data_IF_355490379816
#
_entry.id   IF_355490379816
#
_cell.length_a   1.000
_cell.length_b   1.000
_cell.length_c   1.000
_cell.angle_alpha   90.00
_cell.angle_beta   90.00
_cell.angle_gamma   90.00
#
_symmetry.space_group_name_H-M   'P 1'
#
loop_
_entity.id
_entity.type
_entity.pdbx_description
1 polymer ?
#
# COMPACT_ATOMS: atom_id res chain seq x y z
N UNK A 1 16.28 -17.99 10.16
CA UNK A 1 15.56 -16.81 9.08
C UNK A 1 14.55 -16.60 9.63
N UNK A 2 14.65 -15.04 9.21
CA UNK A 2 13.28 -14.73 10.19
C UNK A 2 12.24 -14.02 9.48
N UNK A 3 11.10 -14.79 9.65
CA UNK A 3 10.02 -14.38 8.73
C UNK A 3 9.10 -13.01 9.22
N UNK A 4 9.07 -12.66 8.43
CA UNK A 4 7.73 -11.44 8.31
C UNK A 4 6.73 -12.24 8.95
N UNK A 5 6.08 -11.06 10.04
CA UNK A 5 4.85 -12.20 10.80
C UNK A 5 3.38 -11.53 9.78
N UNK A 6 2.47 -12.37 9.53
CA UNK A 6 1.48 -11.85 8.35
C UNK A 6 0.76 -10.57 9.36
N UNK A 7 -0.21 -10.25 8.43
CA UNK A 7 -1.20 -9.25 9.03
C UNK A 7 -2.11 -9.71 10.02
N UNK A 8 -2.29 -9.17 11.08
CA UNK A 8 -3.24 -9.44 12.09
C UNK A 8 -4.51 -8.47 11.85
N UNK A 9 -5.29 -9.38 12.35
CA UNK A 9 -6.64 -9.19 12.13
C UNK A 9 -7.19 -7.51 12.02
N UNK A 10 -6.38 -7.08 13.37
CA UNK A 10 -6.30 -5.25 13.63
C UNK A 10 -5.82 -4.65 12.39
N UNK A 11 -4.91 -5.46 11.91
CA UNK A 11 -4.13 -4.57 10.66
C UNK A 11 -5.11 -4.43 9.76
N UNK A 12 -5.77 -5.62 9.43
CA UNK A 12 -6.73 -5.65 8.07
C UNK A 12 -7.87 -4.99 8.78
N UNK A 13 -8.49 -4.83 9.75
CA UNK A 13 -9.54 -3.75 9.78
C UNK A 13 -9.13 -2.43 9.51
N UNK A 14 -8.20 -2.10 10.15
CA UNK A 14 -7.49 -0.82 9.95
C UNK A 14 -7.50 -0.67 8.54
N UNK A 15 -6.71 -0.83 7.30
CA UNK A 15 -6.84 -0.95 6.08
C UNK A 15 -8.35 -0.80 5.35
N UNK A 16 -9.06 -1.84 6.07
CA UNK A 16 -10.80 -2.46 5.28
C UNK A 16 -11.64 -0.84 5.87
N UNK A 17 -10.96 0.00 6.97
CA UNK A 17 -12.00 1.14 7.78
C UNK A 17 -11.94 2.43 6.89
N UNK A 18 -10.20 2.20 7.10
CA UNK A 18 -9.88 3.33 6.37
C UNK A 18 -10.19 3.57 4.21
N UNK A 19 -10.28 2.67 4.09
CA UNK A 19 -10.68 2.33 2.76
C UNK A 19 -12.16 2.79 2.60
N UNK A 20 -12.97 2.16 3.66
CA UNK A 20 -14.65 2.59 3.70
C UNK A 20 -14.88 3.52 4.28
N UNK A 21 -13.93 4.50 4.27
CA UNK A 21 -14.15 6.10 4.86
C UNK A 21 -13.85 6.66 3.37
N UNK A 22 -12.80 6.07 2.87
CA UNK A 22 -12.02 7.11 1.16
C UNK A 22 -13.08 6.83 0.33
N UNK A 23 -13.83 5.59 -0.40
CA UNK A 23 -14.86 5.56 -0.84
C UNK A 23 -15.76 4.59 -0.43
N UNK A 24 -16.94 5.86 0.41
CA UNK A 24 -18.41 5.25 0.88
C UNK A 24 -19.37 4.97 -0.23
N UNK A 25 -19.98 4.02 0.26
CA UNK A 25 -20.97 2.96 -0.74
C UNK A 25 -19.87 2.16 -2.25
N UNK A 26 -18.56 2.18 -1.53
CA UNK A 26 -18.13 1.08 -3.00
C UNK A 26 -17.69 -0.28 -1.55
N UNK A 27 -17.62 -1.46 -2.43
CA UNK A 27 -17.51 -2.43 -1.79
C UNK A 27 -16.02 -2.95 -2.72
N UNK A 28 -14.89 -2.53 -1.54
CA UNK A 28 -13.38 -2.92 -2.10
C UNK A 28 -13.23 -4.07 -1.05
N UNK A 29 -12.77 -5.08 -1.84
CA UNK A 29 -11.81 -5.97 -1.21
C UNK A 29 -10.49 -6.01 -0.97
N UNK A 30 -10.05 -6.18 -0.38
CA UNK A 30 -8.73 -6.23 0.15
C UNK A 30 -8.06 -8.07 -0.53
N UNK A 31 -7.25 -8.26 -0.84
CA UNK A 31 -6.69 -9.70 -1.62
C UNK A 31 -4.89 -9.10 -0.88
N UNK A 32 -4.91 -10.50 0.18
CA UNK A 32 -3.88 -10.97 0.69
C UNK A 32 -2.89 -11.59 -0.37
N UNK A 33 -1.57 -11.73 -0.61
CA UNK A 33 -0.45 -12.16 -1.15
C UNK A 33 0.57 -12.34 -0.15
N UNK A 34 1.35 -12.74 -1.38
CA UNK A 34 2.90 -12.63 -0.30
C UNK A 34 3.67 -12.20 -1.44
N UNK A 35 4.69 -11.35 -1.36
CA UNK A 35 5.55 -10.67 -2.04
C UNK A 35 6.92 -11.03 -1.91
N UNK A 36 7.65 -10.96 -2.90
CA UNK A 36 9.51 -11.04 -2.50
C UNK A 36 9.83 -9.57 -3.05
N UNK A 37 10.64 -9.02 -2.20
CA UNK A 37 11.58 -7.62 -2.24
C UNK A 37 12.94 -7.81 -1.36
N UNK A 38 13.44 -6.78 -1.70
CA UNK A 38 14.91 -6.62 -1.95
C UNK A 38 14.73 -5.64 -0.53
N UNK A 39 14.70 -5.92 1.10
CA UNK A 39 14.89 -5.47 2.02
C UNK A 39 15.55 -3.83 2.15
N UNK A 40 17.26 -4.01 1.80
CA UNK A 40 18.07 -3.32 1.08
C UNK A 40 18.67 -3.45 -0.48
N UNK A 41 19.29 -2.36 -0.55
CA UNK A 41 19.63 -2.46 -1.99
C UNK A 41 20.87 -3.19 -2.59
N UNK A 42 21.67 -3.39 -1.19
CA UNK A 42 23.01 -4.10 -1.27
C UNK A 42 22.09 -5.66 -0.73
N UNK A 43 21.14 -6.05 -0.23
CA UNK A 43 20.89 -7.55 -0.42
C UNK A 43 21.14 -8.19 -1.71
N UNK A 44 21.35 -9.59 -1.71
CA UNK A 44 21.89 -10.56 -2.90
C UNK A 44 20.17 -11.58 -2.45
N UNK A 45 20.23 -11.80 -1.43
CA UNK A 45 18.77 -12.37 -1.65
C UNK A 45 17.50 -11.45 -0.85
N UNK A 46 16.10 -12.18 -1.95
CA UNK A 46 14.57 -11.81 -1.66
C UNK A 46 13.86 -12.22 -0.30
N UNK A 47 13.23 -10.98 0.07
CA UNK A 47 12.42 -11.51 1.58
C UNK A 47 11.26 -11.81 0.90
N UNK A 48 10.43 -12.77 1.13
CA UNK A 48 8.64 -12.88 0.86
C UNK A 48 8.49 -12.24 2.23
N UNK A 49 7.44 -11.95 2.15
CA UNK A 49 6.74 -10.68 2.74
C UNK A 49 5.34 -10.50 2.75
N UNK A 50 4.25 -10.33 3.42
CA UNK A 50 3.21 -10.71 3.72
C UNK A 50 2.20 -9.21 2.98
N UNK A 51 1.51 -8.97 1.84
CA UNK A 51 1.14 -7.54 1.50
C UNK A 51 -0.28 -8.03 1.35
N UNK A 52 -0.70 -7.33 1.37
CA UNK A 52 -2.57 -7.23 0.95
C UNK A 52 -2.90 -5.90 -0.06
N UNK A 53 -3.49 -5.93 -1.13
CA UNK A 53 -3.72 -4.75 -2.17
C UNK A 53 -4.91 -4.73 -2.89
N UNK A 54 -5.44 -4.49 -3.83
CA UNK A 54 -6.74 -3.90 -4.01
C UNK A 54 -6.86 -2.75 -5.13
N UNK A 55 -7.79 -2.52 -5.75
CA UNK A 55 -8.05 -2.00 -7.10
C UNK A 55 -9.25 -0.97 -7.17
N UNK A 56 -9.02 0.14 -7.58
CA UNK A 56 -10.00 1.04 -7.45
C UNK A 56 -9.63 1.96 -9.20
N UNK A 57 -10.68 1.59 -9.89
CA UNK A 57 -10.35 1.96 -11.16
C UNK A 57 -9.56 1.65 -11.70
N UNK A 58 -8.79 1.98 -12.33
CA UNK A 58 -7.58 1.95 -13.18
C UNK A 58 -6.26 1.89 -11.95
N UNK A 59 -6.05 2.27 -10.57
CA UNK A 59 -5.63 2.54 -10.00
C UNK A 59 -5.30 0.86 -9.18
N UNK A 60 -3.75 0.33 -8.86
CA UNK A 60 -3.75 -0.44 -7.97
C UNK A 60 -2.79 0.16 -6.60
N UNK A 61 -3.27 -0.40 -5.56
CA UNK A 61 -2.54 -0.11 -3.95
C UNK A 61 -2.13 -1.17 -3.59
N UNK A 62 -1.10 -1.15 -3.36
CA UNK A 62 -0.54 -2.34 -2.36
C UNK A 62 0.33 -1.97 -0.84
N UNK A 63 0.52 -2.77 -0.10
CA UNK A 63 0.74 -2.38 1.41
C UNK A 63 1.84 -3.68 1.83
N UNK A 64 3.12 -3.84 2.11
CA UNK A 64 3.85 -4.60 2.08
C UNK A 64 4.02 -4.41 3.75
N UNK A 65 4.05 -5.45 4.89
CA UNK A 65 4.40 -5.42 5.99
C UNK A 65 5.69 -6.33 5.80
N UNK A 66 6.99 -5.44 5.81
CA UNK A 66 8.35 -5.68 5.73
C UNK A 66 8.79 -6.01 7.34
N UNK A 67 8.57 -6.06 8.26
CA UNK A 67 8.76 -6.28 9.96
C UNK A 67 7.42 -6.14 10.68
N UNK A 68 7.54 -6.37 12.27
CA UNK A 68 6.17 -6.46 12.75
C UNK A 68 6.31 -4.94 13.65
N UNK A 69 5.41 -4.17 12.89
CA UNK A 69 4.70 -2.98 12.92
C UNK A 69 5.89 -2.21 12.08
N UNK A 70 6.17 -2.79 10.51
CA UNK A 70 6.66 -2.18 9.59
C UNK A 70 6.53 -2.45 8.62
N UNK A 71 5.80 -1.02 7.54
CA UNK A 71 5.24 -1.33 6.31
C UNK A 71 5.37 -0.06 5.12
N UNK A 72 5.59 -0.44 4.39
CA UNK A 72 6.02 -0.34 3.22
C UNK A 72 4.16 0.14 2.48
N UNK A 73 4.32 1.42 1.54
CA UNK A 73 3.15 1.40 0.25
C UNK A 73 3.64 1.39 -1.03
N UNK A 74 2.66 1.34 -2.09
CA UNK A 74 3.17 2.07 -2.95
C UNK A 74 1.82 2.10 -3.76
N UNK A 75 1.39 2.46 -4.91
CA UNK A 75 0.29 2.38 -6.02
C UNK A 75 0.78 2.92 -7.11
N UNK A 76 -0.14 1.99 -8.48
CA UNK A 76 0.74 2.16 -9.63
C UNK A 76 -0.93 2.13 -10.39
N UNK A 77 -1.00 3.16 -11.71
CA UNK A 77 -1.42 3.11 -12.77
C UNK A 77 -1.64 1.72 -13.58
N UNK A 78 -2.54 1.85 -14.57
CA UNK A 78 -2.56 0.52 -15.25
C UNK A 78 -1.20 1.40 -16.38
N UNK A 79 -0.18 0.25 -16.53
CA UNK A 79 0.73 0.40 -17.01
C UNK A 79 1.81 0.51 -16.26
N UNK A 80 2.66 1.72 -16.05
CA UNK A 80 4.18 1.57 -15.70
C UNK A 80 4.61 2.40 -14.91
N UNK A 81 3.09 3.23 -14.27
CA UNK A 81 3.38 4.52 -13.74
C UNK A 81 3.32 3.76 -12.12
N UNK A 82 4.52 3.79 -11.09
CA UNK A 82 4.45 3.77 -9.90
C UNK A 82 4.94 4.89 -9.00
N UNK A 83 3.71 4.95 -8.15
CA UNK A 83 4.36 5.88 -7.10
C UNK A 83 4.40 5.80 -5.53
N UNK A 84 5.05 6.21 -4.88
CA UNK A 84 5.05 5.74 -3.25
C UNK A 84 5.03 7.30 -3.29
N UNK A 85 5.04 7.18 -1.33
CA UNK A 85 4.96 8.16 -0.78
C UNK A 85 5.70 9.39 -0.30
N UNK A 86 7.44 8.90 -0.53
CA UNK A 86 8.24 9.40 -0.38
C UNK A 86 8.97 9.20 0.89
N UNK A 87 8.09 8.35 1.89
CA UNK A 87 8.66 8.05 2.57
C UNK A 87 8.77 6.09 2.78
N UNK A 88 9.45 5.63 3.09
CA UNK A 88 10.15 4.91 2.86
C UNK A 88 9.55 3.39 3.39
N UNK A 89 9.57 3.56 5.11
CA UNK A 89 8.96 2.62 6.05
C UNK A 89 7.83 3.58 7.14
N UNK A 90 6.82 2.72 7.42
CA UNK A 90 5.87 3.12 8.23
C UNK A 90 6.12 2.43 9.28
N UNK A 91 6.05 3.17 10.57
CA UNK A 91 5.76 2.49 12.03
C UNK A 91 3.89 1.94 12.45
N UNK A 92 3.69 2.31 11.66
CA UNK A 92 2.07 2.53 11.48
C UNK A 92 1.03 2.36 10.59
N UNK A 93 0.07 1.08 10.33
CA UNK A 93 -0.70 0.85 9.50
C UNK A 93 -1.57 1.65 9.44
N UNK A 94 -1.80 2.30 10.35
CA UNK A 94 -3.30 3.23 9.91
C UNK A 94 -3.03 4.46 8.99
N UNK A 95 -1.58 4.92 9.54
CA UNK A 95 -0.70 6.12 9.29
C UNK A 95 -0.40 5.87 7.44
N UNK A 96 -0.03 5.09 7.35
CA UNK A 96 0.63 4.17 6.10
C UNK A 96 -0.20 3.81 5.00
N UNK A 97 -1.88 3.42 5.60
CA UNK A 97 -2.69 4.12 4.41
C UNK A 97 -3.20 5.13 4.19
N UNK A 98 -3.34 5.63 4.89
CA UNK A 98 -3.99 7.38 5.04
C UNK A 98 -2.78 7.94 4.31
N UNK A 99 -1.96 7.96 4.64
CA UNK A 99 -0.93 8.77 4.08
C UNK A 99 -0.91 8.43 2.25
N UNK A 100 -1.15 7.51 1.93
CA UNK A 100 -0.62 6.44 0.72
C UNK A 100 -1.90 7.13 -0.13
N UNK A 101 -3.37 7.04 0.53
CA UNK A 101 -4.47 7.67 0.17
C UNK A 101 -4.51 8.83 -0.30
N UNK A 102 -3.55 9.68 0.79
CA UNK A 102 -3.70 11.45 0.57
C UNK A 102 -2.93 11.39 -0.66
N UNK A 103 -1.69 10.50 -0.81
CA UNK A 103 -0.82 11.52 -1.87
C UNK A 103 -1.65 10.67 -3.38
N UNK A 104 -2.24 9.69 -3.35
CA UNK A 104 -3.15 9.96 -4.49
C UNK A 104 -3.90 10.44 -4.67
N UNK A 105 -4.68 11.12 -3.97
CA UNK A 105 -6.11 11.96 -3.91
C UNK A 105 -5.36 13.08 -4.72
N UNK A 106 -4.19 13.61 -3.96
CA UNK A 106 -3.26 14.91 -4.33
C UNK A 106 -3.15 14.93 -5.86
N UNK A 107 -2.46 13.26 -6.02
CA UNK A 107 -2.23 13.06 -7.54
C UNK A 107 -3.32 13.75 -8.40
N UNK A 108 -4.65 12.69 -8.07
CA UNK A 108 -5.67 13.09 -9.23
C UNK A 108 -6.09 14.30 -9.14
N UNK A 109 -6.23 15.27 -7.75
CA UNK A 109 -6.35 16.48 -8.42
C UNK A 109 -5.62 17.13 -9.06
N UNK A 110 -4.84 17.03 -9.07
CA UNK A 110 -3.48 17.57 -9.94
C UNK A 110 -3.66 17.65 -11.07
N UNK A 111 -3.57 16.13 -11.36
CA UNK A 111 -4.27 15.55 -12.70
C UNK A 111 -5.40 16.45 -13.38
N UNK A 112 -6.39 16.46 -12.26
CA UNK A 112 -7.53 17.09 -13.46
C UNK A 112 -7.38 18.53 -13.45
N UNK A 113 -6.55 19.54 -12.49
CA UNK A 113 -6.33 20.77 -12.81
C UNK A 113 -5.44 21.41 -13.65
N UNK A 114 -4.88 19.86 -14.40
CA UNK A 114 -3.64 20.26 -15.84
C UNK A 114 -4.57 20.88 -16.98
N UNK A 115 -4.82 21.24 -17.54
CA UNK A 115 -5.28 21.60 -18.60
C UNK A 115 -4.08 21.24 -19.99
N UNK A 116 -4.50 20.09 -20.28
CA UNK A 116 -3.76 18.86 -21.35
C UNK A 116 -4.10 20.18 -23.08
#
# INVERSE_FOLDING_TARGET
>A
MTQVPDFTEAEQWAVETTLKERWPGQNIEIQPADVEIRMQPQDRELTVCPAVFWEVGTTSFVIIKVADKTYRSQFYYRGYQQYGTGKTDYDDITDCVVTMLQVHADKEAKDREEPV
#
